data_IF_072673360831
#
_entry.id   IF_072673360831
#
_cell.length_a   1.000
_cell.length_b   1.000
_cell.length_c   1.000
_cell.angle_alpha   90.00
_cell.angle_beta   90.00
_cell.angle_gamma   90.00
#
_symmetry.space_group_name_H-M   'P 1'
#
loop_
_entity.id
_entity.type
_entity.pdbx_description
1 polymer ?
#
# COMPACT_ATOMS: atom_id res chain seq x y z
N UNK A 1 10.19 -10.20 39.74
CA UNK A 1 9.58 -9.53 38.17
C UNK A 1 9.94 -10.46 36.98
N UNK A 2 9.04 -11.60 36.63
CA UNK A 2 9.09 -12.23 36.01
C UNK A 2 8.15 -12.66 35.33
N UNK A 3 7.35 -11.44 34.62
CA UNK A 3 6.17 -11.70 34.12
C UNK A 3 6.63 -12.76 32.17
N UNK A 4 6.95 -13.33 32.28
CA UNK A 4 7.80 -13.95 31.04
C UNK A 4 6.54 -15.44 30.63
N UNK A 5 5.77 -14.94 29.29
CA UNK A 5 4.72 -16.47 29.24
C UNK A 5 5.70 -17.46 29.14
N UNK A 6 5.94 -18.60 29.52
CA UNK A 6 6.31 -19.54 29.27
C UNK A 6 5.94 -20.18 28.10
N UNK A 7 4.70 -19.84 27.50
CA UNK A 7 4.23 -20.27 26.47
C UNK A 7 4.85 -19.36 25.30
N UNK A 8 5.40 -18.29 25.46
CA UNK A 8 5.78 -17.26 24.37
C UNK A 8 7.40 -17.88 24.34
N UNK A 9 8.05 -17.91 25.09
CA UNK A 9 9.18 -18.50 25.30
C UNK A 9 9.32 -19.55 24.58
N UNK A 10 8.57 -20.90 24.83
CA UNK A 10 8.72 -21.89 24.08
C UNK A 10 8.46 -21.50 22.56
N UNK A 11 7.53 -20.86 22.03
CA UNK A 11 7.06 -20.28 20.79
C UNK A 11 8.43 -19.90 20.38
N UNK A 12 9.03 -18.70 20.95
CA UNK A 12 10.05 -17.90 20.53
C UNK A 12 11.92 -18.99 20.26
N UNK A 13 11.52 -20.21 20.90
CA UNK A 13 12.72 -21.07 21.43
C UNK A 13 12.61 -21.61 20.09
N UNK A 14 11.89 -22.11 19.74
CA UNK A 14 11.55 -23.16 18.26
C UNK A 14 11.95 -22.48 17.02
N UNK A 15 12.13 -20.97 17.00
CA UNK A 15 12.31 -19.92 15.76
C UNK A 15 13.76 -20.61 15.23
N UNK A 16 13.73 -21.08 14.22
CA UNK A 16 15.03 -21.28 13.44
C UNK A 16 15.95 -20.30 13.37
N UNK A 17 17.31 -20.47 13.88
CA UNK A 17 18.24 -19.03 13.52
C UNK A 17 18.82 -18.75 14.87
N UNK A 18 18.06 -19.01 15.95
CA UNK A 18 18.75 -18.76 17.18
C UNK A 18 20.14 -18.62 17.52
N UNK A 19 20.90 -19.91 17.00
CA UNK A 19 21.97 -20.69 17.41
C UNK A 19 23.19 -19.51 16.32
N UNK A 20 22.57 -19.15 14.71
CA UNK A 20 23.61 -18.81 14.19
C UNK A 20 23.07 -17.08 14.27
N UNK A 21 22.04 -16.55 13.64
CA UNK A 21 21.53 -15.63 13.83
C UNK A 21 21.89 -14.66 14.91
N UNK A 22 21.16 -15.32 16.24
CA UNK A 22 21.01 -14.80 17.63
C UNK A 22 20.28 -13.66 17.35
N UNK A 23 20.23 -12.43 17.75
CA UNK A 23 19.10 -11.44 18.26
C UNK A 23 18.75 -11.11 16.56
N UNK A 24 19.56 -11.02 15.59
CA UNK A 24 18.49 -10.39 13.82
C UNK A 24 17.48 -12.24 13.63
N UNK A 25 17.49 -13.08 14.23
CA UNK A 25 16.64 -14.19 13.69
C UNK A 25 15.55 -13.55 13.18
N UNK A 26 14.98 -12.47 13.58
CA UNK A 26 13.64 -11.33 13.50
C UNK A 26 13.79 -10.41 12.07
N UNK A 27 15.12 -10.58 11.88
CA UNK A 27 15.23 -9.46 10.61
C UNK A 27 14.81 -10.52 9.28
N UNK A 28 15.10 -11.03 8.89
CA UNK A 28 13.93 -11.63 7.63
C UNK A 28 12.64 -11.48 7.52
N UNK A 29 12.09 -11.31 8.91
CA UNK A 29 10.95 -11.45 8.80
C UNK A 29 9.93 -9.62 9.54
N UNK A 30 10.69 -8.96 9.42
CA UNK A 30 10.57 -7.41 9.62
C UNK A 30 10.99 -7.05 8.67
N UNK A 31 12.14 -7.50 7.43
CA UNK A 31 11.75 -6.96 6.10
C UNK A 31 10.78 -7.10 5.33
N UNK A 32 10.49 -8.67 5.55
CA UNK A 32 9.22 -8.67 4.66
C UNK A 32 7.67 -8.31 5.02
N UNK A 33 7.60 -8.05 6.49
CA UNK A 33 6.80 -6.99 6.67
C UNK A 33 6.84 -5.63 6.38
N UNK A 34 8.16 -5.30 6.12
CA UNK A 34 8.12 -3.72 5.58
C UNK A 34 8.10 -3.58 4.41
N UNK A 35 8.08 -4.40 3.60
CA UNK A 35 8.29 -4.65 1.92
C UNK A 35 6.23 -5.23 1.83
N UNK A 36 6.05 -5.88 2.45
CA UNK A 36 4.61 -5.81 2.50
C UNK A 36 3.70 -4.75 2.64
N UNK A 37 4.30 -4.04 4.04
CA UNK A 37 3.59 -2.77 4.27
C UNK A 37 3.56 -1.83 2.96
N UNK A 38 4.82 -1.60 2.49
CA UNK A 38 4.67 -0.57 1.41
C UNK A 38 4.35 -1.08 0.41
N UNK A 39 4.28 -2.26 -0.38
CA UNK A 39 3.30 -3.14 -0.99
C UNK A 39 1.97 -2.93 -1.11
N UNK A 40 1.56 -2.90 0.53
CA UNK A 40 0.01 -2.91 0.68
C UNK A 40 0.02 -1.08 0.34
N UNK A 41 0.73 -0.27 0.65
CA UNK A 41 0.43 1.36 0.78
C UNK A 41 0.36 1.53 -0.75
N UNK A 42 0.90 0.78 -1.55
CA UNK A 42 0.84 1.00 -2.82
C UNK A 42 -0.24 0.38 -3.28
N UNK A 43 -1.05 -0.85 -3.04
CA UNK A 43 -1.98 -1.84 -3.54
C UNK A 43 -3.48 -1.85 -3.05
N UNK A 44 -3.42 -0.71 -1.68
CA UNK A 44 -4.51 -0.42 -1.00
C UNK A 44 -5.38 0.52 -0.95
N UNK A 45 -5.67 0.68 -2.17
CA UNK A 45 -7.01 1.98 -2.29
C UNK A 45 -8.42 1.59 -1.45
N UNK A 46 -7.92 1.70 -0.27
CA UNK A 46 -9.57 1.35 0.09
C UNK A 46 -10.58 2.50 -0.20
N UNK A 47 -11.18 2.56 -1.31
CA UNK A 47 -12.83 2.86 -1.43
C UNK A 47 -12.98 3.08 -2.65
N UNK A 48 -13.57 3.63 -2.88
CA UNK A 48 -14.74 4.22 -4.51
C UNK A 48 -14.25 5.40 -4.67
N UNK A 49 -13.47 6.11 -3.84
CA UNK A 49 -13.19 7.76 -3.70
C UNK A 49 -11.60 7.82 -4.28
N UNK A 50 -11.78 7.30 -5.35
CA UNK A 50 -10.30 7.98 -6.27
C UNK A 50 -10.86 8.82 -6.75
N UNK A 51 -9.88 9.80 -5.89
CA UNK A 51 -9.70 11.43 -6.10
C UNK A 51 -9.45 11.98 -8.11
N UNK A 52 -8.69 10.72 -8.40
CA UNK A 52 -7.92 10.50 -9.50
C UNK A 52 -9.65 10.44 -10.75
N UNK A 53 -10.28 9.37 -10.31
CA UNK A 53 -10.99 9.51 -11.77
C UNK A 53 -12.36 10.22 -11.11
N UNK A 54 -12.24 10.87 -10.59
CA UNK A 54 -13.33 12.50 -10.78
C UNK A 54 -12.45 13.71 -11.03
N UNK A 55 -11.24 13.31 -10.48
CA UNK A 55 -10.45 15.13 -11.50
C UNK A 55 -10.46 14.32 -13.11
N UNK A 56 -9.92 13.25 -13.66
CA UNK A 56 -9.94 12.95 -14.58
C UNK A 56 -11.21 12.72 -15.43
N UNK A 57 -12.45 12.37 -14.72
CA UNK A 57 -13.88 12.66 -15.54
C UNK A 57 -14.00 13.73 -15.67
N UNK A 58 -13.49 14.87 -15.21
CA UNK A 58 -13.80 16.68 -14.98
C UNK A 58 -13.21 17.40 -15.90
N UNK A 59 -11.69 16.68 -16.55
CA UNK A 59 -10.75 17.38 -17.34
C UNK A 59 -11.40 16.87 -18.83
N UNK A 60 -11.99 15.41 -18.91
CA UNK A 60 -12.15 15.14 -20.04
C UNK A 60 -13.33 15.96 -20.55
N UNK A 61 -14.66 16.09 -19.64
CA UNK A 61 -15.40 17.15 -19.81
C UNK A 61 -15.59 18.23 -20.41
N UNK A 62 -14.23 19.15 -19.75
CA UNK A 62 -13.98 20.43 -20.28
C UNK A 62 -13.09 20.25 -21.44
N UNK A 63 -12.47 19.58 -21.76
CA UNK A 63 -11.84 19.06 -23.42
C UNK A 63 -12.86 18.81 -24.07
N UNK A 64 -13.85 18.19 -23.72
CA UNK A 64 -15.32 17.74 -24.93
C UNK A 64 -15.72 19.11 -25.45
N UNK A 65 -16.01 19.96 -24.42
CA UNK A 65 -17.12 20.81 -24.54
C UNK A 65 -16.08 22.07 -25.47
N UNK A 66 -14.78 22.13 -25.11
CA UNK A 66 -14.02 23.21 -25.96
C UNK A 66 -14.43 22.76 -26.94
N UNK A 67 -13.47 21.26 -27.59
CA UNK A 67 -13.63 20.68 -28.76
C UNK A 67 -15.22 21.14 -29.86
N UNK A 68 -16.52 20.76 -28.99
CA UNK A 68 -17.83 20.89 -29.59
C UNK A 68 -17.92 23.09 -29.44
N UNK A 69 -17.17 23.42 -28.70
CA UNK A 69 -17.40 24.99 -28.84
C UNK A 69 -16.50 25.77 -30.23
N UNK A 70 -15.31 25.03 -30.56
CA UNK A 70 -14.65 25.54 -31.92
C UNK A 70 -14.97 24.89 -33.04
N UNK A 71 -15.95 23.93 -32.80
CA UNK A 71 -16.31 23.08 -34.10
C UNK A 71 -17.88 23.70 -34.47
N UNK A 72 -18.57 24.42 -33.38
CA UNK A 72 -20.37 25.27 -33.33
C UNK A 72 -19.49 26.99 -34.45
N UNK A 73 -18.33 27.56 -33.98
CA UNK A 73 -17.96 28.42 -34.02
C UNK A 73 -17.27 28.55 -35.61
N UNK A 74 -16.44 27.05 -35.92
CA UNK A 74 -15.71 26.96 -37.48
C UNK A 74 -17.16 26.67 -38.40
N UNK A 75 -18.34 26.07 -37.50
CA UNK A 75 -18.96 25.76 -38.91
C UNK A 75 -20.26 26.95 -38.55
N UNK A 76 -20.25 27.79 -38.11
CA UNK A 76 -21.06 29.39 -38.48
C UNK A 76 -21.04 30.35 -38.96
#
# INVERSE_FOLDING_TARGET
MQLYSRGLQKWLDKWPGKKTIGIYRFLPLFFGLGAALEFSMINWTVGETNFYRTYKRRQVQELAEEIVLQQTQKNA
#
